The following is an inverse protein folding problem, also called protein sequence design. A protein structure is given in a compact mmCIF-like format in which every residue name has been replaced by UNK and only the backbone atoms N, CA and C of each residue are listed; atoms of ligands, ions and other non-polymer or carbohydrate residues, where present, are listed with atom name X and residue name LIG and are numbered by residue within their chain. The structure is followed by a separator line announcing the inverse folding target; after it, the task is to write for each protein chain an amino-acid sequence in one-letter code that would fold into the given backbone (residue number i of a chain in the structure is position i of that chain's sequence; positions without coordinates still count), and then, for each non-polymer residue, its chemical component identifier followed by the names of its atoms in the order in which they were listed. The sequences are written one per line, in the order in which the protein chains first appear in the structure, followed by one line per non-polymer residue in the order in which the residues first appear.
data_IF_499321209265
#
_entry.id   IF_499321209265
#
_cell.length_a   1.000
_cell.length_b   1.000
_cell.length_c   1.000
_cell.angle_alpha   90.00
_cell.angle_beta   90.00
_cell.angle_gamma   90.00
#
_symmetry.space_group_name_H-M   'P 1'
#
loop_
_entity.id
_entity.type
_entity.pdbx_description
1 polymer ?
#
# COMPACT_ATOMS: atom_id res chain seq x y z
N UNK A 1 -31.82 -0.01 25.09
CA UNK A 1 -30.29 -0.04 24.58
C UNK A 1 -29.49 -0.90 25.25
N UNK A 2 -28.78 -1.52 23.94
CA UNK A 2 -27.79 -2.19 24.69
C UNK A 2 -26.88 -2.06 25.18
N UNK A 3 -26.35 -2.26 26.37
CA UNK A 3 -24.73 -2.14 27.52
C UNK A 3 -23.86 -2.80 26.76
N UNK A 4 -23.21 -1.83 26.16
CA UNK A 4 -21.67 -2.54 25.21
C UNK A 4 -20.98 -2.90 26.60
N UNK A 5 -20.74 -2.53 28.10
CA UNK A 5 -19.31 -2.63 28.67
C UNK A 5 -19.45 -4.35 28.97
N UNK A 6 -20.60 -5.10 28.69
CA UNK A 6 -21.00 -6.42 29.43
C UNK A 6 -19.80 -7.31 28.17
N UNK A 7 -17.89 -7.14 28.40
CA UNK A 7 -17.37 -8.52 27.43
C UNK A 7 -16.91 -9.48 28.42
N UNK A 8 -17.39 -10.47 28.66
CA UNK A 8 -17.21 -11.69 29.20
C UNK A 8 -15.59 -11.72 29.64
N UNK A 9 -14.59 -11.51 30.17
CA UNK A 9 -13.29 -11.66 30.41
C UNK A 9 -13.21 -12.95 30.67
N UNK A 10 -12.24 -13.69 29.45
CA UNK A 10 -11.72 -14.85 29.33
C UNK A 10 -10.85 -15.09 30.28
N UNK A 11 -10.56 -15.69 31.39
CA UNK A 11 -9.07 -15.60 31.72
C UNK A 11 -8.89 -17.29 31.27
N UNK A 12 -6.99 -16.97 30.27
CA UNK A 12 -6.83 -17.65 29.59
C UNK A 12 -5.73 -18.09 30.50
N UNK A 13 -5.16 -19.10 31.06
CA UNK A 13 -3.77 -19.53 31.89
C UNK A 13 -3.26 -20.63 30.90
N UNK A 14 -2.24 -19.95 30.32
CA UNK A 14 -1.11 -21.02 29.37
C UNK A 14 -0.78 -21.54 30.34
N UNK A 15 0.10 -23.15 30.62
CA UNK A 15 0.67 -24.33 31.00
C UNK A 15 2.05 -23.99 30.11
N UNK A 16 2.94 -23.06 30.14
CA UNK A 16 3.92 -23.26 29.94
C UNK A 16 4.84 -24.14 29.92
N UNK A 17 4.98 -25.49 29.53
CA UNK A 17 6.10 -26.42 30.12
C UNK A 17 6.78 -26.45 28.69
N UNK A 18 7.92 -25.69 28.76
CA UNK A 18 8.85 -25.87 28.29
C UNK A 18 10.03 -25.08 28.99
N UNK A 19 11.12 -26.17 29.36
CA UNK A 19 12.21 -26.45 30.31
C UNK A 19 13.30 -25.71 28.78
N UNK A 20 13.11 -24.08 28.12
CA UNK A 20 14.25 -23.91 28.08
C UNK A 20 15.07 -22.77 28.96
N UNK A 21 16.56 -23.62 29.10
CA UNK A 21 17.71 -22.85 30.30
C UNK A 21 17.68 -21.53 29.64
N UNK A 22 16.69 -20.50 29.88
CA UNK A 22 16.99 -18.65 29.25
C UNK A 22 18.18 -18.66 30.33
N UNK A 23 19.50 -18.86 30.48
CA UNK A 23 20.47 -17.59 31.18
C UNK A 23 19.98 -16.27 30.94
N UNK A 24 19.44 -15.53 31.92
CA UNK A 24 18.85 -14.35 31.65
C UNK A 24 20.16 -13.63 31.24
N UNK A 25 20.38 -13.08 30.16
CA UNK A 25 21.45 -11.95 29.61
C UNK A 25 21.08 -10.56 30.34
N UNK A 26 21.94 -10.15 31.23
CA UNK A 26 21.61 -9.11 31.56
C UNK A 26 21.93 -7.87 30.40
N UNK A 27 21.20 -7.39 29.85
CA UNK A 27 21.37 -6.36 28.63
C UNK A 27 20.75 -4.87 29.35
N UNK A 28 21.80 -4.51 30.15
CA UNK A 28 21.53 -3.26 29.91
C UNK A 28 21.32 -2.37 29.39
N UNK A 29 19.97 -1.49 29.45
CA UNK A 29 20.27 -0.45 28.71
C UNK A 29 21.24 0.40 28.73
N UNK A 30 21.93 0.97 27.55
CA UNK A 30 22.78 1.57 26.84
C UNK A 30 23.00 1.49 24.84
N UNK A 31 22.38 2.38 25.07
CA UNK A 31 22.22 3.42 23.38
C UNK A 31 23.35 3.24 22.63
N UNK A 32 23.56 1.87 21.66
CA UNK A 32 24.35 2.25 19.98
C UNK A 32 23.78 1.84 19.21
N UNK A 33 23.47 2.59 18.02
CA UNK A 33 24.08 1.94 16.39
C UNK A 33 23.79 0.48 15.81
N UNK A 34 23.24 0.43 14.81
CA UNK A 34 23.10 -0.02 13.78
C UNK A 34 21.86 0.36 12.91
N UNK A 35 22.16 1.14 12.28
CA UNK A 35 21.97 1.61 10.93
C UNK A 35 21.99 0.45 9.97
N UNK A 36 21.28 -0.60 9.57
CA UNK A 36 21.32 -1.20 8.16
C UNK A 36 19.86 -1.58 7.50
N UNK A 37 18.58 -1.50 8.14
CA UNK A 37 17.70 -1.97 7.39
C UNK A 37 16.37 -0.73 8.11
N UNK A 38 16.68 0.65 7.47
CA UNK A 38 15.31 1.13 6.70
C UNK A 38 15.00 0.66 5.54
N UNK A 39 14.13 0.52 5.22
CA UNK A 39 13.36 0.43 4.05
C UNK A 39 13.61 1.69 3.51
N UNK A 40 14.01 1.89 1.86
CA UNK A 40 14.21 2.67 1.27
C UNK A 40 13.27 3.93 1.51
N UNK A 41 13.32 5.52 1.59
CA UNK A 41 11.83 5.79 1.86
C UNK A 41 11.34 5.71 0.36
N UNK A 42 9.94 5.73 1.29
CA UNK A 42 8.96 4.96 0.16
C UNK A 42 8.79 5.84 -0.42
N UNK A 43 8.84 6.34 -2.25
CA UNK A 43 8.96 7.54 -3.28
C UNK A 43 7.37 8.14 -2.85
N UNK A 44 7.78 9.47 -3.11
CA UNK A 44 6.33 10.50 -3.15
C UNK A 44 5.48 9.96 -4.23
N UNK A 45 4.23 10.23 -4.36
CA UNK A 45 3.87 9.88 -5.20
C UNK A 45 3.88 10.31 -6.84
N UNK A 46 4.35 12.30 -7.09
CA UNK A 46 5.03 12.72 -7.30
C UNK A 46 6.48 11.86 -8.29
N UNK A 47 7.26 11.40 -7.63
CA UNK A 47 8.22 10.47 -7.96
C UNK A 47 7.70 8.93 -8.36
N UNK A 48 6.64 8.93 -8.33
CA UNK A 48 5.87 7.65 -9.00
C UNK A 48 5.57 8.15 -10.06
N UNK A 49 5.34 9.36 -10.05
CA UNK A 49 4.02 9.61 -11.59
C UNK A 49 5.28 9.62 -12.56
N UNK A 50 6.42 9.94 -12.39
CA UNK A 50 7.30 10.52 -13.48
C UNK A 50 7.91 9.01 -14.30
N UNK A 51 7.67 8.17 -13.60
CA UNK A 51 7.95 6.67 -14.17
C UNK A 51 7.12 6.34 -15.55
N UNK A 52 6.54 7.22 -16.08
CA UNK A 52 5.88 6.98 -17.68
C UNK A 52 6.68 6.65 -18.56
N UNK A 53 6.57 5.52 -18.95
CA UNK A 53 7.51 4.98 -19.91
C UNK A 53 6.35 5.15 -22.15
N UNK A 54 7.21 4.93 -23.08
CA UNK A 54 6.81 4.63 -23.83
C UNK A 54 5.10 3.47 -23.99
N UNK A 55 5.75 2.74 -23.39
CA UNK A 55 4.33 1.35 -23.16
C UNK A 55 3.57 1.85 -21.63
N UNK A 56 3.75 2.63 -20.76
CA UNK A 56 3.12 2.21 -19.86
C UNK A 56 2.66 4.07 -19.75
N UNK A 57 1.40 4.32 -19.64
CA UNK A 57 1.40 5.56 -18.58
C UNK A 57 0.55 5.90 -17.53
N UNK A 58 0.44 6.59 -17.30
CA UNK A 58 -0.15 7.41 -15.82
C UNK A 58 -1.17 7.94 -15.69
N UNK A 59 -2.54 7.81 -14.96
CA UNK A 59 -3.61 8.26 -14.94
C UNK A 59 -3.29 10.04 -15.59
N UNK A 60 -2.24 10.82 -15.31
CA UNK A 60 -1.90 11.63 -15.78
C UNK A 60 -1.83 12.47 -16.95
N UNK A 61 -1.57 11.51 -17.95
CA UNK A 61 -1.12 11.22 -19.57
C UNK A 61 -2.47 10.83 -19.73
N UNK A 62 -3.04 10.31 -19.09
CA UNK A 62 -4.56 9.65 -19.78
C UNK A 62 -5.65 10.84 -19.59
N UNK A 63 -5.63 11.90 -18.20
CA UNK A 63 -5.71 12.73 -18.28
C UNK A 63 -5.85 13.88 -19.27
N UNK A 64 -4.05 14.28 -19.54
CA UNK A 64 -4.00 15.13 -20.60
C UNK A 64 -4.63 14.70 -22.08
N UNK A 65 -4.18 13.31 -22.72
CA UNK A 65 -4.56 12.74 -23.55
C UNK A 65 -6.10 13.25 -23.94
N UNK A 66 -7.19 12.86 -23.31
CA UNK A 66 -8.58 12.94 -23.22
C UNK A 66 -8.76 14.43 -22.90
N UNK A 67 -8.12 15.05 -22.36
CA UNK A 67 -8.34 17.04 -22.55
C UNK A 67 -9.16 16.88 -21.31
N UNK A 68 -9.14 15.95 -20.01
CA UNK A 68 -9.95 15.60 -18.65
C UNK A 68 -9.56 16.07 -17.85
N UNK A 69 -10.09 16.42 -16.82
CA UNK A 69 -9.66 16.80 -15.53
C UNK A 69 -9.44 16.12 -14.36
N UNK A 70 -10.23 15.41 -14.33
CA UNK A 70 -10.91 14.54 -13.08
C UNK A 70 -10.66 12.85 -13.28
N UNK A 71 -9.70 12.39 -12.62
CA UNK A 71 -9.77 10.56 -12.10
C UNK A 71 -11.00 10.41 -11.57
N UNK A 72 -11.82 10.93 -11.68
CA UNK A 72 -13.29 9.96 -11.29
C UNK A 72 -13.83 9.65 -12.41
N UNK A 73 -13.66 10.45 -13.80
CA UNK A 73 -14.16 10.73 -14.79
C UNK A 73 -13.59 9.56 -15.97
N UNK A 74 -12.51 8.89 -15.52
CA UNK A 74 -12.17 7.36 -15.84
C UNK A 74 -12.54 6.38 -15.35
N UNK A 75 -12.71 6.58 -14.23
CA UNK A 75 -13.44 5.55 -13.30
C UNK A 75 -15.07 5.24 -13.69
N UNK A 76 -15.71 6.52 -14.08
CA UNK A 76 -16.90 5.86 -14.72
C UNK A 76 -17.08 5.54 -16.13
N UNK A 77 -15.86 5.92 -17.01
CA UNK A 77 -15.99 5.30 -18.38
C UNK A 77 -15.36 4.04 -18.64
N UNK A 78 -14.63 3.09 -17.22
CA UNK A 78 -14.70 1.64 -17.19
C UNK A 78 -15.85 0.99 -16.80
N UNK A 79 -16.50 1.97 -16.50
CA UNK A 79 -18.25 1.48 -15.77
C UNK A 79 -19.49 1.41 -17.20
N UNK A 80 -18.90 2.71 -17.83
CA UNK A 80 -20.02 3.12 -18.93
C UNK A 80 -19.77 2.98 -20.14
N UNK A 81 -18.12 2.88 -20.92
CA UNK A 81 -17.65 3.13 -22.03
C UNK A 81 -17.28 1.64 -22.83
N UNK A 82 -16.50 1.06 -21.59
CA UNK A 82 -15.33 0.23 -21.92
C UNK A 82 -14.08 0.63 -21.68
N UNK A 83 -13.79 1.65 -20.88
CA UNK A 83 -12.46 2.06 -20.63
C UNK A 83 -11.39 1.42 -20.58
N UNK A 84 -10.22 1.03 -20.84
CA UNK A 84 -9.24 -0.18 -20.67
C UNK A 84 -8.60 -0.60 -18.90
N UNK A 85 -8.79 -1.62 -18.42
CA UNK A 85 -8.45 -1.94 -17.54
C UNK A 85 -7.22 -1.45 -16.77
N UNK A 86 -6.68 -0.59 -15.81
CA UNK A 86 -5.22 -0.50 -15.36
C UNK A 86 -4.71 -1.98 -15.29
N UNK A 87 -3.15 -1.66 -15.50
CA UNK A 87 -2.41 -3.21 -15.38
C UNK A 87 -1.88 -2.68 -14.26
N UNK A 88 -1.63 -1.77 -13.32
CA UNK A 88 -1.18 -1.39 -11.67
C UNK A 88 -2.04 -0.44 -11.40
N UNK A 89 -2.57 -0.94 -10.46
CA UNK A 89 -3.91 -0.19 -9.22
C UNK A 89 -3.09 0.84 -8.38
N UNK A 90 -1.95 0.77 -7.72
CA UNK A 90 -1.12 1.65 -7.06
C UNK A 90 0.10 1.74 -7.51
N UNK A 91 1.36 3.22 -8.41
CA UNK A 91 0.29 4.03 -8.77
C UNK A 91 -0.61 3.20 -9.97
N UNK A 92 -1.40 4.15 -10.20
CA UNK A 92 -2.26 3.77 -11.78
C UNK A 92 -1.51 3.82 -13.19
N UNK A 93 -1.69 2.68 -13.70
CA UNK A 93 -1.13 2.81 -15.04
C UNK A 93 -1.96 1.85 -15.69
N UNK A 94 -1.73 2.67 -17.57
CA UNK A 94 -2.29 1.98 -18.20
C UNK A 94 -1.40 1.66 -19.48
N UNK A 95 -1.31 0.58 -20.06
CA UNK A 95 -0.87 0.31 -21.18
C UNK A 95 -0.84 1.41 -22.97
N UNK A 96 -0.27 2.03 -23.41
CA UNK A 96 -0.41 3.61 -24.25
C UNK A 96 -1.30 2.76 -25.23
N UNK A 97 -1.33 1.51 -26.05
CA UNK A 97 -1.62 0.80 -26.77
C UNK A 97 -3.26 1.24 -26.76
N UNK A 98 -3.43 0.26 -25.36
CA UNK A 98 -4.64 0.05 -25.05
C UNK A 98 -5.68 1.20 -24.78
N UNK A 99 -5.51 2.44 -24.78
CA UNK A 99 -5.93 3.86 -24.39
C UNK A 99 -5.76 5.11 -25.82
N UNK A 100 -4.98 4.44 -26.48
CA UNK A 100 -4.81 5.19 -28.07
C UNK A 100 -5.44 4.38 -29.02
N UNK A 101 -5.81 3.32 -28.80
CA UNK A 101 -6.74 2.34 -29.70
C UNK A 101 -8.42 2.80 -30.02
#
# INVERSE_FOLDING_TARGET
MFDYNSYPTVNISYTTENSLNVTPSHCKSKQQSNDRYSPPPAKTYAELNEQSTHLLISHVEVLEMFQITSRATIYKWRQTRGFPEPITLMPLRWLRSAVEE
#
